data_IF_547302935417
#
_entry.id   IF_547302935417
#
_cell.length_a   1.000
_cell.length_b   1.000
_cell.length_c   1.000
_cell.angle_alpha   90.00
_cell.angle_beta   90.00
_cell.angle_gamma   90.00
#
_symmetry.space_group_name_H-M   'P 1'
#
loop_
_entity.id
_entity.type
_entity.pdbx_description
1 polymer ?
#
# COMPACT_ATOMS: atom_id res chain seq x y z
N UNK A 1 -2.37 -13.33 5.51
CA UNK A 1 -3.03 -13.33 7.23
C UNK A 1 -1.91 -12.13 7.77
N UNK A 2 -0.63 -11.71 6.82
CA UNK A 2 0.11 -10.78 7.73
C UNK A 2 -0.07 -9.14 7.43
N UNK A 3 -1.19 -8.75 6.38
CA UNK A 3 -1.71 -7.62 6.40
C UNK A 3 -1.83 -6.68 7.20
N UNK A 4 -2.94 -7.22 8.37
CA UNK A 4 -3.45 -6.21 9.55
C UNK A 4 -2.11 -6.22 10.03
N UNK A 5 -1.04 -7.15 10.56
CA UNK A 5 -0.58 -6.78 11.01
C UNK A 5 1.02 -5.96 10.36
N UNK A 6 0.66 -5.62 9.34
CA UNK A 6 1.81 -4.73 8.46
C UNK A 6 1.72 -3.40 8.85
N UNK A 7 0.25 -2.90 9.34
CA UNK A 7 -0.10 -1.88 10.17
C UNK A 7 0.20 -0.57 8.59
N UNK A 8 0.82 0.15 9.06
CA UNK A 8 1.50 1.44 7.99
C UNK A 8 2.26 1.06 7.30
N UNK A 9 3.30 -0.18 8.00
CA UNK A 9 4.66 -0.42 6.70
C UNK A 9 4.46 -0.32 5.85
N UNK A 10 5.47 0.74 5.11
CA UNK A 10 5.48 0.55 3.21
C UNK A 10 6.44 -0.03 3.05
N UNK A 11 7.70 0.31 3.45
CA UNK A 11 9.44 0.39 2.94
C UNK A 11 10.50 0.39 4.33
N UNK A 12 10.66 -0.54 4.88
CA UNK A 12 11.80 -0.61 6.06
C UNK A 12 11.14 0.07 7.08
N UNK A 13 10.71 -0.86 7.95
CA UNK A 13 9.82 -0.32 9.25
C UNK A 13 10.81 0.19 10.47
N UNK A 14 12.03 -0.22 10.10
CA UNK A 14 13.13 -0.37 11.26
C UNK A 14 12.75 -0.66 12.64
N UNK A 15 11.58 -1.20 13.01
CA UNK A 15 11.21 -2.21 14.11
C UNK A 15 12.54 -2.72 14.80
N UNK A 16 13.48 -3.37 13.93
CA UNK A 16 14.60 -3.86 14.77
C UNK A 16 15.48 -2.65 14.98
N UNK A 17 15.48 -1.55 14.61
CA UNK A 17 16.61 -0.86 15.00
C UNK A 17 15.95 0.16 16.05
N UNK A 18 14.78 0.20 16.31
CA UNK A 18 13.86 1.09 17.28
C UNK A 18 14.16 0.00 18.39
N UNK A 19 14.11 -1.50 18.16
CA UNK A 19 14.29 -2.41 19.67
C UNK A 19 15.91 -2.48 20.07
N UNK A 20 17.04 -1.73 19.35
CA UNK A 20 18.16 -1.99 19.21
C UNK A 20 18.67 -1.60 20.61
N UNK A 21 19.61 -1.89 21.91
CA UNK A 21 19.81 -2.27 22.60
C UNK A 21 20.63 -0.81 22.80
N UNK A 22 21.46 -1.09 21.56
CA UNK A 22 23.20 -0.04 21.05
C UNK A 22 21.98 1.62 20.59
N UNK A 23 20.60 1.96 20.55
CA UNK A 23 20.60 3.13 20.00
C UNK A 23 20.57 3.86 21.57
N UNK A 24 21.05 3.72 22.56
CA UNK A 24 21.00 4.86 23.70
C UNK A 24 22.65 5.48 23.14
N UNK A 25 23.07 4.79 22.47
CA UNK A 25 24.71 5.46 21.87
C UNK A 25 24.31 6.46 20.63
N UNK A 26 23.37 6.34 19.90
CA UNK A 26 22.92 6.95 18.97
C UNK A 26 23.47 8.39 18.90
N UNK A 27 24.32 8.79 18.06
CA UNK A 27 23.94 10.27 17.46
C UNK A 27 23.59 10.63 16.56
N UNK A 28 23.29 11.63 16.25
CA UNK A 28 22.44 12.98 15.39
C UNK A 28 23.40 12.86 14.68
N UNK A 29 23.31 12.13 12.60
CA UNK A 29 24.40 12.51 11.88
C UNK A 29 24.39 14.18 11.41
N UNK A 30 25.60 14.62 11.39
CA UNK A 30 25.80 15.68 11.02
C UNK A 30 26.04 15.79 9.62
N UNK A 31 26.68 14.50 8.57
CA UNK A 31 26.02 14.02 7.07
C UNK A 31 24.97 15.23 6.84
N UNK A 32 24.83 16.14 6.41
CA UNK A 32 23.70 16.59 5.20
C UNK A 32 22.79 15.75 4.17
N UNK A 33 23.81 14.45 4.00
CA UNK A 33 23.12 13.73 3.02
C UNK A 33 22.03 12.29 2.98
N UNK A 34 22.42 12.79 4.35
CA UNK A 34 21.66 11.75 5.75
C UNK A 34 20.24 12.67 6.27
N UNK A 35 20.39 13.64 5.88
CA UNK A 35 19.42 14.32 6.36
C UNK A 35 17.75 13.81 5.75
N UNK A 36 16.79 13.79 6.20
CA UNK A 36 15.52 13.09 5.86
C UNK A 36 14.88 14.39 4.79
N UNK A 37 14.62 13.90 4.19
CA UNK A 37 13.98 14.71 2.73
C UNK A 37 12.52 15.54 3.24
N UNK A 38 12.29 16.15 3.37
CA UNK A 38 10.40 16.84 4.12
C UNK A 38 9.91 16.14 3.73
N UNK A 39 9.95 15.75 1.59
CA UNK A 39 8.33 15.69 1.32
C UNK A 39 8.16 13.61 1.77
N UNK A 40 9.09 13.17 2.55
CA UNK A 40 8.99 12.32 3.27
C UNK A 40 8.71 11.98 4.89
N UNK A 41 8.63 12.90 5.59
CA UNK A 41 8.72 13.46 6.58
C UNK A 41 7.30 12.40 7.52
N UNK A 42 6.16 12.81 6.25
CA UNK A 42 4.71 12.52 6.75
C UNK A 42 3.83 12.65 5.34
N UNK A 43 4.44 11.75 4.25
CA UNK A 43 3.80 11.94 3.15
C UNK A 43 2.37 11.35 3.39
N UNK A 44 1.38 11.72 2.61
CA UNK A 44 0.15 11.34 2.58
C UNK A 44 -0.03 9.88 1.34
N UNK A 45 -0.65 8.96 2.03
CA UNK A 45 -1.27 8.00 1.28
C UNK A 45 -1.86 8.15 -0.13
N UNK A 46 -2.83 8.99 -0.39
CA UNK A 46 -3.06 9.71 -1.67
C UNK A 46 -2.10 10.11 -2.76
N UNK A 47 -1.22 10.71 -2.45
CA UNK A 47 0.19 10.69 -3.42
C UNK A 47 0.58 9.89 -3.55
N UNK A 48 0.78 8.56 -2.95
CA UNK A 48 1.60 7.44 -3.20
C UNK A 48 0.84 6.22 -4.22
N UNK A 49 -0.54 6.55 -3.72
CA UNK A 49 -1.27 5.83 -4.56
C UNK A 49 -1.93 6.47 -6.33
N UNK A 50 -1.29 7.59 -6.74
CA UNK A 50 -1.36 8.21 -7.23
C UNK A 50 -0.03 8.17 -8.85
N UNK A 51 0.93 7.05 -7.93
CA UNK A 51 2.18 7.46 -8.98
C UNK A 51 1.83 6.51 -10.00
N UNK A 52 2.13 6.73 -11.23
CA UNK A 52 2.40 6.48 -12.32
C UNK A 52 4.07 5.96 -12.11
N UNK A 53 4.61 4.90 -13.08
CA UNK A 53 6.11 4.49 -13.30
C UNK A 53 7.09 5.77 -13.29
N UNK A 54 6.61 6.99 -14.23
CA UNK A 54 7.65 7.74 -14.02
C UNK A 54 7.60 8.93 -13.09
N UNK A 55 6.35 9.04 -12.45
CA UNK A 55 6.45 9.82 -11.42
C UNK A 55 7.14 8.97 -10.17
N UNK A 56 6.78 7.64 -9.91
CA UNK A 56 7.50 6.85 -9.00
C UNK A 56 8.89 6.97 -8.95
N UNK A 57 9.21 6.71 -10.28
CA UNK A 57 10.92 6.68 -10.66
C UNK A 57 11.71 8.53 -10.02
N UNK A 58 10.60 9.09 -10.95
CA UNK A 58 11.26 10.60 -10.50
C UNK A 58 10.91 11.05 -8.89
N UNK A 59 10.24 10.68 -8.18
CA UNK A 59 9.98 10.64 -6.96
C UNK A 59 11.59 10.38 -5.85
N UNK A 60 11.35 9.42 -6.36
CA UNK A 60 12.59 7.99 -5.30
C UNK A 60 13.85 8.40 -5.88
N UNK A 61 14.02 8.97 -7.01
CA UNK A 61 15.45 9.33 -7.34
C UNK A 61 16.82 9.45 -6.39
N UNK A 62 17.56 8.75 -6.36
CA UNK A 62 18.71 8.77 -5.02
C UNK A 62 18.06 8.03 -4.17
N UNK A 63 17.24 7.34 -3.95
CA UNK A 63 16.29 6.26 -3.03
C UNK A 63 16.67 4.67 -3.17
N UNK A 64 16.66 4.33 -1.80
CA UNK A 64 16.76 2.65 -2.40
C UNK A 64 15.57 2.46 -2.32
N UNK A 65 14.37 3.52 -2.32
CA UNK A 65 12.72 2.94 -2.47
C UNK A 65 12.37 2.39 -3.86
N UNK A 66 13.84 3.22 -4.70
CA UNK A 66 13.13 3.26 -5.83
C UNK A 66 13.74 1.44 -6.92
N UNK A 67 14.31 0.97 -5.90
CA UNK A 67 14.81 -0.71 -6.28
C UNK A 67 13.65 -1.49 -6.62
N UNK A 68 12.75 -1.40 -5.75
CA UNK A 68 11.46 -2.46 -5.59
C UNK A 68 10.65 -2.12 -6.77
N UNK A 69 10.38 -1.19 -7.28
CA UNK A 69 9.49 -0.51 -7.99
C UNK A 69 8.42 -0.27 -7.63
N UNK A 70 7.48 0.12 -8.84
CA UNK A 70 6.46 1.45 -8.45
C UNK A 70 5.23 0.07 -7.94
N UNK A 71 5.16 -0.95 -8.79
CA UNK A 71 4.00 -1.77 -8.36
C UNK A 71 4.45 -2.38 -7.21
N UNK A 72 5.43 -2.75 -6.40
CA UNK A 72 5.74 -3.20 -4.89
C UNK A 72 5.27 -2.16 -4.18
N UNK A 73 5.63 -1.11 -4.69
CA UNK A 73 5.83 0.07 -3.63
C UNK A 73 3.98 0.32 -3.37
N UNK A 74 3.30 0.23 -4.06
CA UNK A 74 1.82 1.22 -4.38
C UNK A 74 1.15 -0.02 -3.83
N UNK A 75 1.33 -1.51 -4.06
CA UNK A 75 1.10 -2.67 -3.53
C UNK A 75 0.59 -2.73 -1.98
N UNK A 76 2.04 -2.17 -1.35
CA UNK A 76 2.27 -1.76 -0.17
C UNK A 76 1.67 -0.68 0.79
N UNK A 77 1.16 0.50 -0.35
CA UNK A 77 0.89 1.54 0.25
C UNK A 77 -0.84 1.14 0.45
N UNK A 78 -1.41 0.33 -0.26
CA UNK A 78 -2.90 -0.38 -0.68
C UNK A 78 -3.03 -0.93 0.87
N UNK A 79 -1.91 -2.05 1.20
CA UNK A 79 -2.28 -2.52 2.67
C UNK A 79 -2.21 -1.43 3.64
N UNK A 80 -1.62 -0.38 3.82
CA UNK A 80 -1.00 0.87 4.63
C UNK A 80 -2.97 1.26 4.57
N UNK A 81 -3.09 1.71 3.16
CA UNK A 81 -4.73 2.29 3.00
C UNK A 81 -5.77 1.07 3.33
N UNK A 82 -5.70 0.05 3.57
CA UNK A 82 -6.70 -0.78 3.70
C UNK A 82 -6.41 -0.92 5.45
N UNK A 83 -5.62 -0.77 5.87
CA UNK A 83 -5.61 -0.83 7.55
C UNK A 83 -5.68 0.70 8.01
N UNK A 84 -5.67 1.78 7.02
CA UNK A 84 -6.49 2.90 7.76
C UNK A 84 -7.53 3.24 8.30
N UNK A 85 -8.79 2.30 7.85
CA UNK A 85 -9.93 2.82 8.12
C UNK A 85 -10.30 4.06 7.21
N UNK A 86 -9.28 4.87 6.26
CA UNK A 86 -9.95 6.44 5.60
C UNK A 86 -10.25 6.06 4.85
N UNK A 87 -11.94 6.29 4.65
CA UNK A 87 -13.22 6.47 3.45
C UNK A 87 -12.31 7.50 2.47
N UNK A 88 -11.32 8.42 2.25
CA UNK A 88 -11.29 9.38 1.84
C UNK A 88 -10.41 8.67 -0.03
N UNK A 89 -9.76 7.39 1.17
CA UNK A 89 -8.73 6.29 0.00
C UNK A 89 -9.62 5.67 -1.06
N UNK A 90 -10.89 5.59 -0.78
CA UNK A 90 -11.74 4.91 -1.60
C UNK A 90 -11.78 5.36 -3.01
N UNK A 91 -11.73 6.38 -3.48
CA UNK A 91 -11.67 6.55 -5.02
C UNK A 91 -10.73 5.89 -6.09
N UNK A 92 -9.48 6.56 -4.77
CA UNK A 92 -8.35 6.02 -5.41
C UNK A 92 -7.73 4.42 -5.35
N UNK A 93 -8.08 3.64 -4.37
CA UNK A 93 -8.61 1.92 -4.13
C UNK A 93 -9.45 1.48 -5.35
N UNK A 94 -10.87 2.42 -5.78
CA UNK A 94 -11.33 2.21 -7.03
C UNK A 94 -10.60 2.10 -7.96
N UNK A 95 -9.63 3.34 -8.45
CA UNK A 95 -9.44 3.27 -10.08
C UNK A 95 -7.76 1.95 -10.19
N UNK A 96 -7.20 1.59 -8.91
CA UNK A 96 -6.29 0.69 -8.93
C UNK A 96 -6.42 -0.81 -8.87
N UNK A 97 -8.31 -1.05 -8.79
CA UNK A 97 -8.66 -2.20 -8.80
C UNK A 97 -8.25 -2.48 -10.87
N UNK A 98 -8.24 -1.30 -11.71
CA UNK A 98 -7.72 -1.60 -13.06
C UNK A 98 -6.19 -1.05 -13.74
N UNK A 99 -5.49 -1.42 -12.24
CA UNK A 99 -4.24 -1.14 -12.51
C UNK A 99 -3.56 -2.67 -13.83
N UNK A 100 -2.56 -2.41 -14.66
CA UNK A 100 -1.99 -2.79 -15.38
C UNK A 100 -1.10 -3.99 -14.48
N UNK A 101 -0.68 -4.05 -13.57
CA UNK A 101 -0.33 -5.35 -12.60
C UNK A 101 -1.13 -5.60 -11.63
N UNK A 102 -1.15 -6.77 -11.85
CA UNK A 102 -2.60 -7.63 -10.85
C UNK A 102 -1.93 -8.10 -9.19
N UNK A 103 -0.60 -7.58 -9.26
CA UNK A 103 -0.12 -7.52 -7.85
C UNK A 103 -0.84 -6.15 -7.18
N UNK A 104 -1.09 -5.26 -7.77
CA UNK A 104 -2.16 -4.01 -7.49
C UNK A 104 -3.12 -3.95 -7.40
N UNK A 105 -4.21 -4.80 -8.86
CA UNK A 105 -5.23 -4.83 -8.73
C UNK A 105 -5.77 -5.77 -7.38
N UNK A 106 -4.62 -6.78 -7.25
CA UNK A 106 -5.58 -7.62 -6.22
C UNK A 106 -5.29 -7.09 -4.28
N UNK A 107 -4.33 -6.50 -4.15
CA UNK A 107 -4.13 -5.61 -3.23
C UNK A 107 -5.08 -4.39 -3.21
N UNK A 108 -5.99 -3.53 -4.14
CA UNK A 108 -6.88 -2.88 -3.87
C UNK A 108 -8.40 -3.31 -3.74
N UNK A 109 -8.37 -4.51 -4.58
CA UNK A 109 -9.48 -5.47 -3.94
C UNK A 109 -9.34 -5.84 -1.90
N UNK A 110 -8.39 -6.03 -1.78
CA UNK A 110 -8.24 -6.26 -0.26
C UNK A 110 -8.60 -5.09 0.43
N UNK A 111 -7.55 -3.67 0.22
CA UNK A 111 -7.90 -2.48 1.04
C UNK A 111 -9.67 -1.93 0.49
N UNK A 112 -10.24 -2.31 -0.88
CA UNK A 112 -11.40 -2.45 -0.88
C UNK A 112 -12.39 -2.76 0.06
N UNK A 113 -12.31 -3.94 0.38
CA UNK A 113 -12.70 -4.83 1.22
C UNK A 113 -12.89 -4.31 2.63
N UNK A 114 -12.09 -3.61 3.44
CA UNK A 114 -11.90 -3.16 4.37
C UNK A 114 -12.28 -1.72 4.47
N UNK A 115 -12.25 -0.71 3.82
CA UNK A 115 -12.48 0.31 3.31
C UNK A 115 -14.04 0.59 3.04
N UNK A 116 -15.05 -0.30 2.49
CA UNK A 116 -16.20 -0.47 2.09
C UNK A 116 -17.38 -0.74 3.03
N UNK A 117 -18.39 -0.30 2.97
CA UNK A 117 -19.48 -1.39 3.58
C UNK A 117 -19.66 -2.36 2.57
N UNK A 118 -20.16 -3.73 3.53
CA UNK A 118 -19.96 -5.06 2.78
C UNK A 118 -20.99 -5.39 1.51
N UNK A 119 -22.41 -4.57 1.67
CA UNK A 119 -22.98 -4.44 0.62
C UNK A 119 -22.58 -3.64 -0.88
N UNK A 120 -21.53 -2.28 -0.53
CA UNK A 120 -20.80 -2.22 -1.40
C UNK A 120 -20.10 -2.66 -2.02
N UNK A 121 -19.01 -3.47 -1.42
CA UNK A 121 -17.90 -4.04 -1.74
C UNK A 121 -18.40 -5.64 -2.57
N UNK A 122 -19.57 -5.98 -2.12
CA UNK A 122 -20.48 -7.28 -2.90
C UNK A 122 -20.79 -6.65 -4.02
N UNK A 123 -21.83 -5.57 -4.16
CA UNK A 123 -22.15 -4.65 -5.39
C UNK A 123 -20.71 -4.62 -6.74
N UNK A 124 -19.44 -4.49 -6.42
CA UNK A 124 -18.27 -4.27 -6.69
C UNK A 124 -17.94 -5.22 -7.26
N UNK A 125 -17.86 -6.31 -6.65
CA UNK A 125 -17.74 -7.60 -6.77
C UNK A 125 -18.00 -8.33 -7.81
N UNK A 126 -19.40 -8.08 -8.14
CA UNK A 126 -20.14 -8.50 -9.23
C UNK A 126 -20.03 -8.12 -10.57
N UNK A 127 -19.46 -6.74 -10.31
CA UNK A 127 -19.12 -6.53 -11.75
C UNK A 127 -17.61 -6.20 -11.99
N UNK A 128 -17.11 -7.41 -11.70
CA UNK A 128 -15.47 -8.03 -11.55
C UNK A 128 -15.59 -9.47 -12.03
N UNK A 129 -16.24 -10.16 -12.35
CA UNK A 129 -16.39 -11.50 -13.04
C UNK A 129 -15.65 -12.35 -13.90
N UNK A 130 -15.14 -10.94 -14.84
CA UNK A 130 -14.26 -11.13 -15.63
C UNK A 130 -12.71 -10.75 -15.66
N UNK A 131 -12.28 -11.10 -14.65
CA UNK A 131 -11.02 -10.40 -14.10
C UNK A 131 -10.03 -11.97 -14.83
N UNK A 132 -8.76 -11.69 -15.72
CA UNK A 132 -8.48 -12.31 -16.03
C UNK A 132 -7.07 -13.05 -15.04
N UNK A 133 -6.66 -12.52 -14.05
CA UNK A 133 -5.84 -13.04 -13.38
C UNK A 133 -6.36 -13.78 -12.35
N UNK A 134 -6.06 -14.60 -12.32
CA UNK A 134 -6.41 -15.95 -11.08
C UNK A 134 -6.39 -15.33 -9.58
N UNK A 135 -5.11 -15.08 -9.54
CA UNK A 135 -4.73 -14.37 -8.00
C UNK A 135 -5.57 -13.30 -7.68
N UNK A 136 -6.00 -12.49 -8.48
CA UNK A 136 -6.76 -11.42 -8.45
C UNK A 136 -8.50 -11.73 -8.40
N UNK A 137 -8.76 -13.05 -9.14
CA UNK A 137 -10.27 -13.39 -8.78
C UNK A 137 -10.02 -14.48 -7.30
N UNK A 138 -9.54 -15.24 -7.18
CA UNK A 138 -8.95 -15.45 -5.67
C UNK A 138 -9.45 -14.71 -4.26
N UNK A 139 -8.56 -13.48 -4.73
CA UNK A 139 -9.39 -12.11 -4.02
C UNK A 139 -10.01 -11.66 -3.49
N UNK A 140 -10.83 -11.55 -4.68
CA UNK A 140 -12.32 -11.19 -4.96
C UNK A 140 -13.81 -12.60 -3.98
N UNK A 141 -13.19 -13.42 -4.37
CA UNK A 141 -13.81 -14.48 -3.57
C UNK A 141 -13.65 -14.53 -2.27
N UNK A 142 -12.63 -14.65 -2.13
CA UNK A 142 -12.14 -14.63 -0.27
C UNK A 142 -12.39 -13.25 0.40
N UNK A 143 -12.34 -12.11 -0.08
CA UNK A 143 -13.18 -11.06 0.56
C UNK A 143 -14.65 -11.12 0.50
N UNK A 144 -15.47 -11.76 -1.17
CA UNK A 144 -16.40 -11.75 -0.61
C UNK A 144 -17.11 -12.96 0.62
N UNK A 145 -16.84 -13.67 0.82
CA UNK A 145 -16.56 -14.97 1.89
C UNK A 145 -16.10 -14.47 3.33
N UNK A 146 -15.27 -13.69 3.12
CA UNK A 146 -15.55 -13.22 4.49
C UNK A 146 -16.53 -12.05 4.99
N UNK A 147 -16.64 -11.51 4.19
CA UNK A 147 -18.36 -10.03 4.17
C UNK A 147 -19.11 -10.66 4.40
N UNK A 148 -19.23 -12.04 3.96
CA UNK A 148 -21.17 -12.49 3.93
C UNK A 148 -21.30 -13.53 5.35
N UNK A 149 -20.35 -13.33 6.25
CA UNK A 149 -20.38 -13.59 7.81
C UNK A 149 -20.44 -12.89 8.69
#
# INVERSE_FOLDING_TARGET
>A
EFREAMGNRIYGCDDCLAACPWNKFAEQSSEMKLIARDDLKAPRLSQFLGFDDAAFRAFFSGSPIKRIGRDRFVRNCLIAAGNSGDAALVPLCRRLIDDDSAAVRAMAVWALARLLPGKEFAALARTRLHESDETVRHEWQREEETLCI
#
